data_IF_224735294251
#
_entry.id   IF_224735294251
#
_cell.length_a   1.000
_cell.length_b   1.000
_cell.length_c   1.000
_cell.angle_alpha   90.00
_cell.angle_beta   90.00
_cell.angle_gamma   90.00
#
_symmetry.space_group_name_H-M   'P 1'
#
loop_
_entity.id
_entity.type
_entity.pdbx_description
1 polymer ?
#
# COMPACT_ATOMS: atom_id res chain seq x y z
N UNK A 1 28.46 -5.70 -6.48
CA UNK A 1 27.05 -4.64 -5.79
C UNK A 1 27.41 -3.76 -5.60
N UNK A 2 27.86 -2.35 -6.53
CA UNK A 2 28.67 -1.12 -6.13
C UNK A 2 27.67 -0.31 -5.09
N UNK A 3 28.53 0.03 -3.97
CA UNK A 3 27.82 1.32 -3.29
C UNK A 3 27.04 1.93 -3.76
N UNK A 4 27.36 3.02 -4.78
CA UNK A 4 26.38 3.68 -5.52
C UNK A 4 24.89 3.27 -5.66
N UNK A 5 24.35 2.55 -5.84
CA UNK A 5 23.13 1.88 -6.17
C UNK A 5 22.27 1.59 -4.96
N UNK A 6 22.99 2.02 -3.59
CA UNK A 6 22.12 1.66 -2.08
C UNK A 6 20.86 2.92 -2.24
N UNK A 7 22.17 3.92 -1.97
CA UNK A 7 21.76 5.45 -1.72
C UNK A 7 20.76 6.30 -2.35
N UNK A 8 20.98 5.80 -3.84
CA UNK A 8 19.97 6.40 -5.00
C UNK A 8 18.98 5.32 -4.74
N UNK A 9 18.94 4.05 -4.57
CA UNK A 9 17.36 3.25 -4.41
C UNK A 9 17.14 3.98 -3.70
N UNK A 10 17.19 4.07 -2.33
CA UNK A 10 16.80 4.78 -1.10
C UNK A 10 15.98 5.88 -1.20
N UNK A 11 16.42 7.03 -2.11
CA UNK A 11 15.53 8.25 -2.04
C UNK A 11 14.74 7.90 -3.58
N UNK A 12 15.19 6.96 -4.12
CA UNK A 12 13.94 6.59 -5.49
C UNK A 12 12.84 6.01 -4.56
N UNK A 13 12.87 5.38 -3.41
CA UNK A 13 11.98 4.41 -2.62
C UNK A 13 11.43 5.41 -2.16
N UNK A 14 11.90 6.69 -1.53
CA UNK A 14 10.99 7.40 -0.13
C UNK A 14 10.10 8.33 -0.64
N UNK A 15 10.71 9.01 -2.09
CA UNK A 15 10.29 9.52 -3.47
C UNK A 15 8.73 9.14 -3.76
N UNK A 16 9.06 7.73 -4.10
CA UNK A 16 7.62 6.98 -4.68
C UNK A 16 6.78 6.60 -3.75
N UNK A 17 7.05 5.93 -2.64
CA UNK A 17 6.40 5.87 -1.42
C UNK A 17 5.43 7.24 -1.07
N UNK A 18 6.01 8.23 -1.09
CA UNK A 18 5.73 9.82 -0.73
C UNK A 18 4.69 10.52 -1.97
N UNK A 19 4.89 10.07 -3.35
CA UNK A 19 4.32 10.49 -4.15
C UNK A 19 3.05 9.81 -4.63
N UNK A 20 3.66 8.50 -4.71
CA UNK A 20 2.06 7.69 -5.03
C UNK A 20 1.00 7.80 -3.82
N UNK A 21 1.88 7.64 -2.78
CA UNK A 21 0.39 8.21 -1.10
C UNK A 21 -0.33 9.30 -2.03
N UNK A 22 0.38 10.43 -1.99
CA UNK A 22 0.02 12.15 -2.13
C UNK A 22 -1.24 11.47 -3.12
N UNK A 23 -0.75 10.88 -4.23
CA UNK A 23 -1.69 11.54 -5.44
C UNK A 23 -2.79 10.57 -4.98
N UNK A 24 -2.62 9.07 -4.43
CA UNK A 24 -3.66 8.07 -3.87
C UNK A 24 -5.09 9.20 -3.38
N UNK A 25 -4.32 9.84 -2.13
CA UNK A 25 -4.87 10.51 -1.59
C UNK A 25 -6.12 11.67 -2.36
N UNK A 26 -5.09 12.29 -3.38
CA UNK A 26 -5.60 13.68 -3.77
C UNK A 26 -6.60 12.94 -5.48
N UNK A 27 -6.26 11.91 -5.94
CA UNK A 27 -7.33 11.48 -6.76
C UNK A 27 -8.24 10.93 -6.05
N UNK A 28 -8.09 10.27 -4.94
CA UNK A 28 -10.03 9.56 -4.10
C UNK A 28 -10.93 10.34 -3.38
N UNK A 29 -10.44 11.93 -3.25
CA UNK A 29 -10.41 13.17 -3.27
C UNK A 29 -12.16 13.44 -4.47
N UNK A 30 -11.37 13.02 -5.69
CA UNK A 30 -12.11 13.14 -6.85
C UNK A 30 -13.34 12.05 -6.87
N UNK A 31 -13.55 10.94 -5.87
CA UNK A 31 -14.55 9.48 -6.17
C UNK A 31 -15.76 10.19 -5.60
N UNK A 32 -16.64 9.44 -6.27
CA UNK A 32 -17.99 9.88 -5.90
C UNK A 32 -18.48 9.03 -4.70
N UNK A 33 -18.72 10.00 -3.78
CA UNK A 33 -19.01 9.36 -2.07
C UNK A 33 -20.54 9.31 -1.57
N UNK A 34 -20.74 8.72 -0.83
CA UNK A 34 -22.00 8.38 0.07
C UNK A 34 -21.60 7.40 1.38
N UNK A 35 -22.65 7.00 1.87
CA UNK A 35 -23.23 6.10 2.59
C UNK A 35 -22.88 4.68 1.47
N UNK A 36 -21.78 4.09 1.61
CA UNK A 36 -21.39 3.69 0.80
C UNK A 36 -22.44 2.24 1.02
N UNK A 37 -22.92 1.61 2.33
CA UNK A 37 -23.88 0.55 2.78
C UNK A 37 -25.19 0.06 2.32
N UNK A 38 -25.52 2.11 1.71
CA UNK A 38 -26.81 2.33 1.05
C UNK A 38 -26.56 1.73 -0.21
N UNK A 39 -26.87 0.62 -0.95
CA UNK A 39 -26.62 -0.10 -1.78
C UNK A 39 -27.94 0.79 -3.24
N UNK A 40 -29.30 1.17 -3.23
CA UNK A 40 -29.88 1.54 -3.65
C UNK A 40 -29.73 3.34 -4.17
N UNK A 41 -28.66 3.73 -3.29
CA UNK A 41 -28.65 5.23 -2.89
C UNK A 41 -27.36 5.14 -3.70
N UNK A 42 -26.37 4.37 -3.33
CA UNK A 42 -24.49 5.09 -3.64
C UNK A 42 -24.84 4.01 -4.99
N UNK A 43 -25.51 2.99 -5.65
CA UNK A 43 -25.47 2.68 -7.00
C UNK A 43 -26.15 3.90 -8.11
N UNK A 44 -26.97 4.58 -7.54
CA UNK A 44 -27.36 5.51 -8.65
C UNK A 44 -26.14 6.81 -8.69
N UNK A 45 -25.72 6.68 -7.11
CA UNK A 45 -24.74 8.05 -7.74
C UNK A 45 -23.63 7.69 -8.50
N UNK A 46 -22.84 6.30 -8.06
CA UNK A 46 -21.90 5.52 -9.08
C UNK A 46 -22.32 5.72 -10.64
N UNK A 47 -23.66 5.16 -10.76
CA UNK A 47 -24.49 5.33 -12.36
C UNK A 47 -24.32 6.61 -12.87
N UNK A 48 -24.47 7.59 -12.09
CA UNK A 48 -24.46 8.93 -12.36
C UNK A 48 -23.12 9.56 -12.96
N UNK A 49 -22.20 9.11 -11.82
CA UNK A 49 -20.23 9.88 -11.84
C UNK A 49 -19.80 9.64 -13.57
N UNK A 50 -19.88 11.07 -13.78
CA UNK A 50 -19.17 11.31 -15.14
C UNK A 50 -17.13 10.75 -15.24
N UNK A 51 -16.92 10.70 -14.17
CA UNK A 51 -15.52 10.46 -13.58
C UNK A 51 -14.70 9.33 -12.99
N UNK A 52 -16.06 8.68 -13.02
CA UNK A 52 -15.53 7.02 -12.32
C UNK A 52 -14.78 6.05 -12.41
N UNK A 53 -14.43 5.72 -13.89
CA UNK A 53 -13.15 4.76 -14.17
C UNK A 53 -11.86 5.90 -14.67
N UNK A 54 -12.07 7.47 -14.39
CA UNK A 54 -10.62 7.91 -14.76
C UNK A 54 -9.87 8.10 -12.60
N UNK A 55 -10.72 8.10 -12.26
CA UNK A 55 -10.68 8.06 -10.72
C UNK A 55 -10.30 7.07 -10.44
N UNK A 56 -10.33 5.92 -10.57
CA UNK A 56 -10.05 4.09 -10.38
C UNK A 56 -8.69 3.74 -11.35
N UNK A 57 -8.72 4.36 -12.66
CA UNK A 57 -7.86 4.47 -13.08
C UNK A 57 -6.11 5.12 -12.70
N UNK A 58 -6.72 6.36 -12.03
CA UNK A 58 -5.49 7.09 -10.92
C UNK A 58 -5.18 6.22 -10.07
N UNK A 59 -6.41 6.24 -9.28
CA UNK A 59 -6.09 4.91 -7.93
C UNK A 59 -5.18 4.23 -8.11
N UNK A 60 -5.48 3.22 -9.43
CA UNK A 60 -4.37 2.40 -9.66
C UNK A 60 -3.02 2.55 -9.80
N UNK A 61 -2.62 3.74 -10.76
CA UNK A 61 -1.41 4.39 -10.97
C UNK A 61 -0.93 4.65 -9.57
N UNK A 62 -1.47 5.20 -8.98
CA UNK A 62 -0.65 5.67 -7.52
C UNK A 62 -0.74 4.55 -6.50
N UNK A 63 -1.90 3.34 -6.72
CA UNK A 63 -0.78 2.48 -6.09
C UNK A 63 0.12 1.53 -6.70
N UNK A 64 0.37 1.87 -7.28
CA UNK A 64 1.28 1.22 -8.50
C UNK A 64 2.58 2.36 -8.26
N UNK A 65 2.55 3.35 -8.32
CA UNK A 65 3.94 4.33 -7.62
C UNK A 65 4.29 4.05 -6.63
N UNK A 66 3.61 3.67 -5.47
CA UNK A 66 3.43 3.29 -4.22
C UNK A 66 3.73 1.97 -3.55
N UNK A 67 3.67 1.22 -4.55
CA UNK A 67 4.36 -0.44 -4.12
C UNK A 67 5.56 -0.52 -4.46
N UNK A 68 5.73 0.46 -6.31
CA UNK A 68 7.15 0.41 -6.45
C UNK A 68 7.92 0.85 -5.63
N UNK A 69 7.56 1.99 -5.05
CA UNK A 69 8.42 2.49 -3.68
C UNK A 69 8.87 1.42 -2.71
N UNK A 70 7.70 0.60 -2.45
CA UNK A 70 8.23 0.01 -1.57
C UNK A 70 9.45 -1.56 -1.90
N UNK A 71 9.31 -1.36 -3.02
CA UNK A 71 10.24 -2.98 -4.01
C UNK A 71 11.42 -1.95 -4.24
N UNK A 72 11.43 -0.82 -4.55
CA UNK A 72 12.89 0.07 -4.53
C UNK A 72 12.97 -0.16 -2.94
N UNK A 73 12.75 -0.12 -1.98
CA UNK A 73 12.80 0.04 -0.66
C UNK A 73 13.58 -1.44 -0.15
N UNK A 74 13.09 -2.82 -1.07
CA UNK A 74 13.90 -4.00 -0.35
C UNK A 74 15.05 -4.03 -1.64
N UNK A 75 15.72 -3.02 -2.50
CA UNK A 75 16.44 -2.83 -2.91
C UNK A 75 17.52 -2.04 -2.24
N UNK A 76 16.97 -0.95 -2.07
CA UNK A 76 17.78 -0.23 -1.10
C UNK A 76 18.37 -0.42 0.33
N UNK A 77 17.93 -1.42 1.52
CA UNK A 77 17.96 -1.92 2.40
C UNK A 77 19.24 -2.66 2.58
N UNK A 78 20.04 -2.57 3.11
CA UNK A 78 21.19 -4.01 3.30
C UNK A 78 20.54 -4.87 4.05
N UNK A 79 19.80 -5.82 3.81
CA UNK A 79 19.09 -6.69 4.76
C UNK A 79 20.84 -8.13 5.03
N UNK A 80 21.20 -7.99 5.91
CA UNK A 80 22.12 -8.66 6.39
C UNK A 80 21.17 -9.80 7.67
N UNK A 81 21.75 -10.78 7.29
CA UNK A 81 20.70 -11.97 8.76
C UNK A 81 19.64 -12.29 7.83
N UNK A 82 19.87 -13.84 8.44
CA UNK A 82 18.32 -14.58 7.88
C UNK A 82 17.24 -14.12 8.02
N UNK A 83 16.44 -13.66 8.96
CA UNK A 83 14.86 -13.33 9.14
C UNK A 83 14.73 -11.80 8.23
N UNK A 84 15.79 -10.94 8.44
CA UNK A 84 15.35 -9.63 7.81
C UNK A 84 15.56 -10.14 6.35
N UNK A 85 16.67 -10.86 5.63
CA UNK A 85 16.30 -10.86 4.31
C UNK A 85 15.40 -11.35 3.87
N UNK A 86 14.48 -12.65 4.69
CA UNK A 86 13.34 -13.21 4.50
C UNK A 86 12.11 -12.30 4.23
N UNK A 87 11.99 -11.48 5.23
CA UNK A 87 11.37 -10.69 5.60
C UNK A 87 11.00 -9.59 3.93
N UNK A 88 12.14 -9.46 3.81
CA UNK A 88 12.28 -8.54 2.84
C UNK A 88 11.76 -8.84 1.25
N UNK A 89 11.93 -10.08 1.45
CA UNK A 89 11.58 -11.15 0.19
C UNK A 89 10.24 -11.49 0.06
N UNK A 90 9.74 -11.73 1.22
CA UNK A 90 8.27 -12.22 1.23
C UNK A 90 7.37 -10.71 1.48
N UNK A 91 7.76 -9.46 1.98
CA UNK A 91 7.43 -8.70 1.96
C UNK A 91 7.19 -8.08 0.48
N UNK A 92 8.32 -7.86 -0.27
CA UNK A 92 8.25 -7.39 -1.98
C UNK A 92 7.22 -8.49 -2.44
N UNK A 93 7.35 -10.04 -2.14
CA UNK A 93 5.72 -11.04 -3.23
C UNK A 93 4.69 -10.53 -2.49
N UNK A 94 4.23 -9.89 -1.36
CA UNK A 94 3.45 -9.08 -0.61
C UNK A 94 2.78 -8.02 -1.88
N UNK A 95 3.73 -7.45 -1.43
CA UNK A 95 3.68 -5.95 -2.45
C UNK A 95 3.34 -6.13 -3.60
N UNK A 96 3.42 -7.14 -4.53
CA UNK A 96 3.46 -7.80 -5.48
C UNK A 96 1.94 -8.49 -5.64
N UNK A 97 1.46 -9.02 -4.33
CA UNK A 97 0.28 -9.74 -4.53
C UNK A 97 -0.69 -8.52 -4.13
N UNK A 98 -0.42 -7.59 -3.26
CA UNK A 98 -1.70 -6.64 -3.44
C UNK A 98 -2.17 -5.65 -4.42
N UNK A 99 -0.24 -5.35 -5.37
CA UNK A 99 -1.26 -4.82 -6.58
C UNK A 99 -1.54 -5.36 -7.39
N UNK A 100 -1.69 -6.82 -7.56
CA UNK A 100 -2.80 -7.74 -8.44
C UNK A 100 -3.94 -7.28 -8.07
N UNK A 101 -4.10 -7.58 -6.73
CA UNK A 101 -5.39 -7.76 -5.92
C UNK A 101 -5.72 -5.98 -6.13
N UNK A 102 -5.16 -5.46 -6.04
CA UNK A 102 -5.73 -3.98 -6.35
C UNK A 102 -6.22 -3.98 -7.81
N UNK A 103 -5.21 -4.31 -8.74
CA UNK A 103 -5.89 -3.91 -10.40
C UNK A 103 -6.83 -4.79 -10.21
N UNK A 104 -6.98 -6.13 -9.61
CA UNK A 104 -8.68 -6.69 -9.81
C UNK A 104 -9.77 -5.98 -9.14
N UNK A 105 -9.30 -5.13 -7.84
CA UNK A 105 -10.10 -4.45 -7.62
C UNK A 105 -10.83 -3.05 -8.61
N UNK A 106 -9.96 -2.63 -8.91
CA UNK A 106 -10.11 -1.82 -9.92
C UNK A 106 -10.65 -1.86 -11.13
N UNK A 107 -10.31 -3.55 -11.33
CA UNK A 107 -11.20 -3.75 -12.67
C UNK A 107 -12.94 -4.19 -11.88
N UNK A 108 -13.14 -4.46 -11.11
CA UNK A 108 -14.56 -4.62 -10.58
C UNK A 108 -15.12 -3.19 -10.28
N UNK A 109 -14.49 -2.60 -9.47
CA UNK A 109 -15.06 -0.80 -8.74
C UNK A 109 -15.11 0.08 -9.83
N UNK A 110 -13.81 -0.09 -10.49
CA UNK A 110 -13.54 1.08 -11.57
C UNK A 110 -14.63 0.88 -12.85
N UNK A 111 -14.68 -0.52 -13.38
CA UNK A 111 -15.53 -1.16 -14.28
C UNK A 111 -16.98 -1.67 -14.17
N UNK A 112 -17.03 -2.92 -13.24
CA UNK A 112 -17.91 -4.22 -13.56
C UNK A 112 -18.97 -3.11 -12.55
N UNK A 113 -18.69 -2.25 -11.16
CA UNK A 113 -20.05 -1.76 -10.89
C UNK A 113 -20.34 -0.70 -10.97
N UNK A 114 -19.66 -0.02 -11.98
CA UNK A 114 -20.23 1.60 -13.23
C UNK A 114 -21.42 0.66 -14.02
N UNK A 115 -20.87 -0.55 -14.55
CA UNK A 115 -21.69 -0.83 -15.87
C UNK A 115 -23.23 -1.58 -15.15
N UNK A 116 -22.78 -2.18 -14.06
CA UNK A 116 -24.08 -2.93 -13.41
C UNK A 116 -24.96 -1.97 -12.76
N UNK A 117 -24.36 -0.94 -12.05
CA UNK A 117 -25.12 0.31 -11.34
C UNK A 117 -25.83 1.32 -12.75
N UNK A 118 -25.25 1.49 -13.57
CA UNK A 118 -25.65 2.00 -14.72
C UNK A 118 -26.45 1.61 -15.64
N UNK A 119 -26.47 -0.11 -15.49
CA UNK A 119 -27.79 -0.82 -16.32
C UNK A 119 -28.61 -1.08 -15.53
N UNK A 120 -28.45 -1.18 -14.13
CA UNK A 120 -30.05 -1.26 -13.26
C UNK A 120 -30.41 0.08 -13.03
N UNK A 121 -30.07 1.33 -13.31
CA UNK A 121 -30.43 2.46 -13.23
C UNK A 121 -31.52 2.46 -14.23
N UNK A 122 -30.90 2.14 -15.55
CA UNK A 122 -31.53 2.13 -17.00
C UNK A 122 -32.66 1.04 -17.44
N UNK A 123 -33.01 0.14 -16.29
CA UNK A 123 -33.48 -1.16 -16.56
C UNK A 123 -35.06 -1.11 -16.46
N UNK A 124 -36.28 -1.56 -17.09
CA UNK A 124 -37.30 -1.27 -17.16
C UNK A 124 -37.74 -1.90 -15.72
N UNK A 125 -39.04 -1.71 -15.28
CA UNK A 125 -39.35 -2.03 -13.68
C UNK A 125 -39.28 -3.32 -13.65
N UNK A 126 -39.80 -4.19 -14.49
CA UNK A 126 -40.21 -5.66 -14.79
C UNK A 126 -38.37 -6.58 -14.57
N UNK A 127 -37.63 -5.49 -14.72
CA UNK A 127 -36.37 -5.93 -14.70
C UNK A 127 -35.51 -5.70 -13.40
N UNK A 128 -35.91 -4.37 -13.37
CA UNK A 128 -34.92 -3.57 -11.78
C UNK A 128 -34.45 -4.32 -10.77
N UNK A 129 -35.49 -5.28 -10.15
CA UNK A 129 -35.05 -6.08 -8.84
C UNK A 129 -33.84 -6.78 -8.95
N UNK A 130 -34.19 -7.87 -10.47
CA UNK A 130 -33.16 -8.59 -11.04
C UNK A 130 -32.06 -7.99 -11.13
N UNK A 131 -31.62 -6.48 -11.96
CA UNK A 131 -30.86 -6.30 -12.46
C UNK A 131 -30.10 -5.71 -10.49
N UNK A 132 -30.35 -4.94 -9.90
CA UNK A 132 -30.33 -4.55 -8.55
C UNK A 132 -29.33 -5.77 -7.79
N UNK A 133 -29.91 -7.07 -7.59
CA UNK A 133 -29.51 -8.12 -6.99
C UNK A 133 -27.47 -8.38 -7.93
N UNK A 134 -27.64 -8.11 -9.08
CA UNK A 134 -26.71 -8.63 -9.98
C UNK A 134 -25.46 -6.97 -9.47
N UNK A 135 -25.99 -6.14 -9.37
CA UNK A 135 -24.98 -4.94 -8.68
C UNK A 135 -24.36 -4.81 -7.46
N UNK A 136 -25.32 -5.30 -6.77
CA UNK A 136 -25.21 -5.58 -5.31
C UNK A 136 -24.00 -6.92 -5.39
N UNK A 137 -24.11 -7.88 -6.18
CA UNK A 137 -23.09 -8.82 -6.13
C UNK A 137 -21.72 -9.24 -6.73
N UNK A 138 -21.64 -7.78 -7.82
CA UNK A 138 -20.51 -7.10 -8.02
C UNK A 138 -20.00 -6.20 -6.56
N UNK A 139 -20.61 -5.56 -5.89
CA UNK A 139 -20.39 -5.30 -4.52
C UNK A 139 -20.04 -5.37 -3.37
N UNK A 140 -20.65 -6.93 -3.49
CA UNK A 140 -19.92 -8.08 -2.35
C UNK A 140 -18.41 -9.21 -3.08
N UNK A 141 -17.81 -8.59 -4.14
CA UNK A 141 -17.00 -9.02 -4.83
C UNK A 141 -15.79 -7.80 -4.26
N UNK A 142 -16.24 -6.68 -4.39
CA UNK A 142 -15.51 -5.59 -4.18
C UNK A 142 -14.90 -5.49 -2.80
N UNK A 143 -15.82 -5.88 -2.07
CA UNK A 143 -15.54 -5.88 -0.60
C UNK A 143 -14.63 -7.14 -0.41
N UNK A 144 -14.81 -7.91 -1.21
CA UNK A 144 -13.78 -9.18 -0.70
C UNK A 144 -12.09 -8.74 -1.58
N UNK A 145 -12.02 -8.08 -2.49
CA UNK A 145 -11.11 -8.00 -3.30
C UNK A 145 -10.28 -6.89 -2.38
N UNK A 146 -11.37 -5.74 -1.80
CA UNK A 146 -10.74 -4.91 -1.14
C UNK A 146 -10.02 -5.45 0.47
N UNK A 147 -11.26 -6.53 0.86
CA UNK A 147 -10.19 -7.27 2.32
C UNK A 147 -8.95 -8.12 1.71
N UNK A 148 -8.83 -9.03 0.96
CA UNK A 148 -7.65 -9.66 0.59
C UNK A 148 -6.11 -8.49 -0.09
N UNK A 149 -7.12 -7.33 -0.45
CA UNK A 149 -5.54 -6.24 -1.13
C UNK A 149 -4.95 -6.08 0.31
N UNK A 150 -6.16 -5.41 1.50
CA UNK A 150 -5.45 -4.76 2.59
C UNK A 150 -5.14 -5.82 3.39
N UNK A 151 -5.14 -6.54 3.76
CA UNK A 151 -4.30 -8.03 3.93
C UNK A 151 -3.52 -8.20 3.37
N UNK A 152 -3.00 -8.07 2.61
CA UNK A 152 -1.66 -8.41 1.60
C UNK A 152 -0.52 -7.31 1.78
N UNK A 153 -1.36 -6.00 1.58
CA UNK A 153 -0.70 -4.54 2.22
C UNK A 153 -0.55 -5.04 3.64
N UNK A 154 -1.09 -5.17 4.55
CA UNK A 154 -0.71 -4.78 5.47
C UNK A 154 0.09 -5.42 6.10
N UNK A 155 0.67 -6.85 5.80
CA UNK A 155 1.07 -7.98 5.91
C UNK A 155 2.85 -7.80 5.39
N UNK A 156 2.61 -7.21 3.66
CA UNK A 156 3.75 -6.42 3.20
C UNK A 156 4.25 -5.56 4.13
N UNK A 157 3.69 -4.30 4.61
CA UNK A 157 4.08 -3.45 5.48
C UNK A 157 4.50 -3.88 6.96
N UNK A 158 4.27 -5.23 7.40
CA UNK A 158 4.30 -5.37 8.91
C UNK A 158 6.13 -6.50 8.38
N UNK A 159 6.12 -6.80 7.13
CA UNK A 159 7.25 -7.79 6.86
C UNK A 159 8.16 -6.57 6.29
N UNK A 160 8.01 -5.63 6.15
CA UNK A 160 9.14 -4.38 5.19
C UNK A 160 9.58 -3.94 6.80
N UNK A 161 8.45 -3.36 7.85
CA UNK A 161 9.08 -2.81 9.15
C UNK A 161 10.07 -3.75 9.55
N UNK A 162 10.04 -5.42 9.89
CA UNK A 162 10.70 -6.43 10.14
C UNK A 162 11.98 -6.03 9.42
N UNK A 163 11.96 -5.76 8.78
CA UNK A 163 13.36 -5.75 7.82
C UNK A 163 14.17 -4.61 8.19
N UNK A 164 13.16 -3.22 7.88
CA UNK A 164 13.80 -1.89 8.44
C UNK A 164 14.62 -1.84 9.92
N UNK A 165 13.63 -2.36 10.64
CA UNK A 165 14.47 -2.05 12.22
C UNK A 165 15.77 -2.67 12.47
N UNK A 166 16.38 -4.02 11.30
CA UNK A 166 17.19 -4.04 12.05
C UNK A 166 18.12 -3.68 10.52
N UNK A 167 18.26 -2.29 10.00
CA UNK A 167 19.10 -1.66 9.22
C UNK A 167 19.52 -0.48 10.47
N UNK A 168 20.87 -0.53 10.65
CA UNK A 168 21.37 0.46 11.53
C UNK A 168 21.39 1.99 11.24
N UNK A 169 21.05 2.44 10.25
CA UNK A 169 20.66 4.02 9.88
C UNK A 169 19.46 4.30 9.92
N UNK A 170 18.71 3.39 9.52
CA UNK A 170 17.05 4.16 9.70
C UNK A 170 16.47 4.38 11.06
N UNK A 171 15.79 5.44 11.51
CA UNK A 171 15.50 5.77 12.78
C UNK A 171 14.23 4.59 12.97
N UNK A 172 14.30 3.79 14.31
CA UNK A 172 13.53 2.89 14.85
C UNK A 172 11.74 3.39 14.52
N UNK A 173 11.60 4.76 14.73
CA UNK A 173 9.96 5.17 14.94
C UNK A 173 9.72 5.11 13.66
N UNK A 174 10.24 5.05 12.21
CA UNK A 174 9.70 4.82 11.00
C UNK A 174 9.58 3.43 10.64
N UNK A 175 10.48 2.30 11.48
CA UNK A 175 9.90 0.89 11.48
C UNK A 175 8.79 0.99 12.24
N UNK A 176 8.60 1.43 13.29
CA UNK A 176 7.45 1.10 14.12
C UNK A 176 6.29 1.87 13.39
N UNK A 177 6.10 2.95 12.65
CA UNK A 177 5.11 3.69 12.21
C UNK A 177 4.63 2.71 11.19
N UNK A 178 5.54 2.15 10.10
CA UNK A 178 4.84 1.36 9.32
C UNK A 178 4.72 0.45 9.48
N UNK A 179 5.11 -0.52 10.60
CA UNK A 179 4.40 -1.81 10.93
C UNK A 179 2.93 -1.31 11.78
N UNK A 180 2.68 -0.18 12.37
CA UNK A 180 1.40 0.30 13.05
C UNK A 180 0.17 0.40 11.41
N UNK A 181 1.26 1.10 10.11
CA UNK A 181 0.17 1.37 9.27
C UNK A 181 -0.33 -0.37 8.73
N UNK A 182 0.74 -1.00 8.67
CA UNK A 182 0.52 -2.39 8.19
C UNK A 182 -0.57 -3.16 9.34
N UNK A 183 -0.42 -2.95 10.44
CA UNK A 183 -1.24 -3.34 11.75
C UNK A 183 -2.70 -2.83 11.08
N UNK A 184 -3.01 -1.63 11.24
CA UNK A 184 -4.36 -0.65 10.43
C UNK A 184 -4.96 -1.49 9.07
N UNK A 185 -4.06 -1.78 8.41
CA UNK A 185 -4.68 -1.97 7.01
C UNK A 185 -5.08 -3.81 7.40
N UNK A 186 -4.49 -4.31 8.32
CA UNK A 186 -5.16 -5.84 8.25
C UNK A 186 -6.67 -5.82 9.26
N UNK A 187 -7.04 -4.64 9.84
CA UNK A 187 -8.04 -4.43 10.59
C UNK A 187 -8.76 -4.12 9.54
N UNK A 188 -8.49 -3.44 8.62
CA UNK A 188 -9.43 -2.84 7.16
C UNK A 188 -9.74 -3.69 6.64
N UNK A 189 -9.12 -4.84 6.41
CA UNK A 189 -9.01 -6.14 5.80
C UNK A 189 -10.43 -7.14 6.20
N UNK A 190 -10.58 -6.91 7.54
CA UNK A 190 -11.26 -7.88 8.17
C UNK A 190 -12.41 -6.40 8.18
N UNK A 191 -13.09 -5.51 8.71
CA UNK A 191 -13.93 -4.87 9.08
C UNK A 191 -14.26 -4.60 7.30
N UNK A 192 -13.29 -4.46 6.01
CA UNK A 192 -14.50 -4.48 4.72
C UNK A 192 -15.19 -5.85 4.20
N UNK A 193 -14.39 -6.60 4.90
CA UNK A 193 -14.49 -8.14 4.26
C UNK A 193 -16.17 -8.16 5.40
N UNK A 194 -16.14 -7.87 6.58
CA UNK A 194 -17.29 -8.21 7.34
C UNK A 194 -18.61 -7.31 7.44
N UNK A 195 -18.15 -6.09 7.09
CA UNK A 195 -19.21 -5.00 7.00
C UNK A 195 -18.96 -3.72 5.75
N UNK A 196 -18.44 -4.37 5.08
CA UNK A 196 -18.41 -3.72 3.75
C UNK A 196 -18.08 -2.16 4.11
N UNK A 197 -18.23 -1.11 3.28
CA UNK A 197 -17.42 0.33 3.47
C UNK A 197 -18.16 1.09 4.48
N UNK A 198 -17.97 0.54 5.31
CA UNK A 198 -18.98 1.14 6.96
C UNK A 198 -18.34 2.72 7.11
N UNK A 199 -18.81 2.96 8.66
CA UNK A 199 -18.25 4.51 8.85
C UNK A 199 -16.66 3.90 9.71
N UNK A 200 -16.70 2.90 9.68
CA UNK A 200 -15.31 2.23 10.95
C UNK A 200 -14.22 2.30 9.99
N UNK A 201 -14.47 1.45 8.66
CA UNK A 201 -13.88 1.10 7.32
C UNK A 201 -13.09 2.87 7.18
N UNK A 202 -14.19 3.79 6.89
CA UNK A 202 -13.73 5.13 6.56
C UNK A 202 -12.41 6.05 7.47
N UNK A 203 -12.73 5.91 8.70
CA UNK A 203 -11.78 6.27 10.17
C UNK A 203 -10.40 5.77 9.76
N UNK A 204 -10.53 3.95 9.57
CA UNK A 204 -9.21 3.52 9.61
C UNK A 204 -8.57 3.49 8.31
N UNK A 205 -9.32 4.33 6.98
CA UNK A 205 -8.60 4.51 5.99
C UNK A 205 -7.39 5.75 6.28
N UNK A 206 -8.75 6.69 6.70
CA UNK A 206 -7.94 8.03 7.37
C UNK A 206 -6.67 7.80 8.17
N UNK A 207 -6.90 6.65 9.30
CA UNK A 207 -5.56 6.65 9.90
C UNK A 207 -4.62 5.84 9.51
N UNK A 208 -4.65 5.13 8.25
CA UNK A 208 -3.35 4.64 7.91
C UNK A 208 -2.93 5.47 6.62
N UNK A 209 -3.70 6.69 6.10
CA UNK A 209 -3.11 7.66 5.74
C UNK A 209 -2.51 8.32 6.48
N UNK A 210 -2.63 8.83 7.41
CA UNK A 210 -2.30 9.77 8.24
C UNK A 210 -1.03 9.10 8.87
N UNK A 211 -0.79 8.05 9.56
CA UNK A 211 0.43 7.03 9.80
C UNK A 211 1.45 6.80 8.59
N UNK A 212 0.61 6.80 7.69
CA UNK A 212 1.67 6.34 6.29
C UNK A 212 2.27 7.67 5.56
N UNK A 213 1.51 9.27 5.41
CA UNK A 213 2.22 9.70 5.80
C UNK A 213 3.93 10.63 6.01
N UNK A 214 3.62 9.97 7.80
CA UNK A 214 4.23 10.49 8.63
C UNK A 214 5.75 9.85 8.55
N UNK A 215 5.35 8.45 8.67
CA UNK A 215 7.07 7.67 8.09
C UNK A 215 7.50 7.83 6.70
N UNK A 216 6.39 8.24 5.79
CA UNK A 216 7.18 8.47 4.31
C UNK A 216 7.53 9.80 4.29
N UNK A 217 7.28 11.04 4.84
CA UNK A 217 7.92 12.15 4.83
C UNK A 217 9.17 11.61 6.08
N UNK A 218 9.09 11.33 6.68
CA UNK A 218 10.08 10.84 7.98
C UNK A 218 11.60 10.12 7.07
N UNK A 219 11.09 9.07 6.42
CA UNK A 219 12.12 8.62 5.52
C UNK A 219 12.61 9.25 4.15
N UNK A 220 11.55 10.30 3.54
CA UNK A 220 12.11 11.39 3.16
C UNK A 220 13.22 12.56 3.34
N UNK A 221 13.02 13.21 4.95
CA UNK A 221 13.73 13.63 5.46
C UNK A 221 14.84 12.93 5.45
N UNK A 222 15.18 11.71 6.06
CA UNK A 222 16.49 11.04 6.72
C UNK A 222 17.29 10.67 5.32
N UNK A 223 16.44 10.31 4.17
CA UNK A 223 17.00 9.86 3.03
C UNK A 223 17.91 10.99 2.39
N UNK A 224 17.05 12.12 2.27
CA UNK A 224 18.56 13.35 1.95
C UNK A 224 18.96 14.04 2.44
N UNK A 225 18.89 13.86 3.87
CA UNK A 225 19.55 14.61 4.87
C UNK A 225 21.35 13.81 4.96
N UNK A 226 21.15 12.19 4.48
CA UNK A 226 22.76 11.52 4.54
C UNK A 226 23.46 12.23 3.55
N UNK A 227 24.84 12.53 3.75
CA UNK A 227 25.80 12.86 2.73
C UNK A 227 25.69 11.37 2.18
N UNK A 228 26.07 10.80 0.61
CA UNK A 228 25.93 9.90 0.08
C UNK A 228 27.63 8.82 0.01
N UNK A 229 28.62 10.24 0.91
CA UNK A 229 29.54 9.25 1.82
C UNK A 229 29.40 8.53 3.07
N UNK A 230 28.59 9.18 3.23
CA UNK A 230 27.88 8.68 4.92
C UNK A 230 27.14 7.28 5.17
N UNK A 231 26.18 7.48 3.44
CA UNK A 231 25.78 6.17 3.21
C UNK A 231 26.59 4.93 2.89
N UNK A 232 27.89 5.63 1.88
CA UNK A 232 28.72 4.56 1.85
C UNK A 232 29.20 4.23 2.76
N UNK A 233 29.92 4.53 4.10
CA UNK A 233 30.46 4.43 5.06
C UNK A 233 29.74 3.48 6.05
N UNK A 234 28.23 4.05 5.96
CA UNK A 234 27.38 2.39 6.75
C UNK A 234 27.43 1.33 6.27
N UNK A 235 27.18 1.30 4.63
CA UNK A 235 26.86 0.23 4.17
C UNK A 235 28.30 -0.51 3.83
N UNK A 236 29.59 -0.14 3.87
CA UNK A 236 30.89 -0.66 4.50
C UNK A 236 31.25 -0.90 5.95
N UNK A 237 30.60 -0.16 6.82
CA UNK A 237 30.96 -0.23 8.29
C UNK A 237 29.99 -1.98 8.33
N UNK A 238 28.94 -2.02 7.50
CA UNK A 238 28.41 -3.04 7.49
C UNK A 238 28.93 -4.17 7.20
N UNK A 239 29.97 -4.09 6.17
CA UNK A 239 30.93 -5.50 5.46
C UNK A 239 31.89 -5.52 6.53
N UNK A 240 32.44 -4.76 7.31
CA UNK A 240 33.95 -4.47 8.06
C UNK A 240 34.16 -5.20 9.58
N UNK A 241 33.54 -6.54 9.63
CA UNK A 241 34.27 -7.26 10.37
C UNK A 241 34.82 -8.75 10.26
N UNK A 242 35.92 -9.14 9.17
CA UNK A 242 36.11 -10.40 9.79
C UNK A 242 37.42 -10.31 10.60
N UNK A 243 36.77 -11.34 11.98
CA UNK A 243 37.56 -11.79 13.10
C UNK A 243 39.22 -11.69 13.02
N UNK A 244 39.90 -10.16 13.82
CA UNK A 244 40.43 -10.29 14.52
C UNK A 244 41.54 -11.13 15.36
N UNK A 245 41.56 -12.45 14.90
CA UNK A 245 41.51 -13.26 15.75
C UNK A 245 43.13 -12.84 16.37
N UNK A 246 43.93 -11.92 17.40
CA UNK A 246 45.07 -12.20 18.29
C UNK A 246 44.93 -13.13 18.47
N UNK A 247 46.08 -14.11 17.85
CA UNK A 247 46.95 -15.19 18.57
C UNK A 247 47.81 -14.39 19.23
N UNK A 248 47.58 -14.39 20.71
CA UNK A 248 49.10 -13.80 21.56
C UNK A 248 49.31 -15.54 21.92
N UNK A 249 50.82 -15.35 21.26
CA UNK A 249 51.62 -15.71 22.26
C UNK A 249 52.03 -17.61 22.58
N UNK A 250 52.29 -18.57 22.35
CA UNK A 250 53.12 -19.56 22.65
C UNK A 250 54.05 -20.41 21.70
#
# INVERSE_FOLDING_TARGET
MDNTTSGASLRLSAALLLVGQLLYIGVTQLHAGGEANDHPTIFAVYAGSGNWTVVHVGQFVAMGILLAGLLALYFGVDLRAGTARWAGRFGAVLAGVALALYGALQAVDGVANKQADAAWVRAPDAEKAARFASAEAIRWIEWGMRSYHDYALGLALLLFSVAVVRTAWVPWPIAFLMGLSGLVYLVQGWVVGAEGFSQTLSIEIVLAWVLSLVWMIWLVLVSWRMPESELRRLAAEGRGRPGTIHSSSG
#
